data_IF_678381563189
#
_entry.id   IF_678381563189
#
_cell.length_a   1.000
_cell.length_b   1.000
_cell.length_c   1.000
_cell.angle_alpha   90.00
_cell.angle_beta   90.00
_cell.angle_gamma   90.00
#
_symmetry.space_group_name_H-M   'P 1'
#
loop_
_entity.id
_entity.type
_entity.pdbx_description
1 polymer ?
#
# COMPACT_ATOMS: atom_id res chain seq x y z
N UNK A 1 34.19 -1.32 21.78
CA UNK A 1 34.57 -2.76 20.96
C UNK A 1 33.59 -3.73 20.96
N UNK A 2 32.45 -3.54 20.18
CA UNK A 2 32.20 -4.29 18.49
C UNK A 2 32.15 -5.85 19.20
N UNK A 3 31.24 -6.19 18.58
CA UNK A 3 31.20 -7.24 17.70
C UNK A 3 31.22 -8.66 18.13
N UNK A 4 30.31 -9.74 17.37
CA UNK A 4 30.48 -11.19 17.17
C UNK A 4 29.97 -12.03 18.27
N UNK A 5 29.25 -13.15 17.99
CA UNK A 5 28.13 -13.82 16.77
C UNK A 5 27.82 -14.95 17.37
N UNK A 6 26.42 -15.47 17.51
CA UNK A 6 26.04 -16.65 16.18
C UNK A 6 24.68 -16.72 16.04
N UNK A 7 24.85 -17.35 14.58
CA UNK A 7 23.72 -17.27 13.53
C UNK A 7 23.18 -18.74 13.72
N UNK A 8 22.06 -19.05 13.56
CA UNK A 8 21.96 -19.96 13.12
C UNK A 8 20.02 -19.79 13.06
N UNK A 9 19.64 -19.62 11.81
CA UNK A 9 19.21 -20.46 11.07
C UNK A 9 18.59 -21.67 11.22
N UNK A 10 17.47 -22.21 11.15
CA UNK A 10 16.31 -22.46 10.55
C UNK A 10 15.38 -22.44 10.78
N UNK A 11 14.31 -21.88 10.51
CA UNK A 11 13.07 -22.39 9.56
C UNK A 11 12.61 -23.52 9.89
N UNK A 12 11.08 -23.62 10.28
CA UNK A 12 9.50 -23.33 9.89
C UNK A 12 8.71 -23.76 10.53
N UNK A 13 7.14 -23.04 9.97
CA UNK A 13 6.07 -23.53 10.46
C UNK A 13 4.91 -22.71 11.45
N UNK A 14 3.84 -22.39 11.36
CA UNK A 14 2.83 -22.30 11.74
C UNK A 14 2.58 -21.42 13.15
N UNK A 15 2.37 -20.06 12.90
CA UNK A 15 0.86 -18.96 13.09
C UNK A 15 1.66 -18.65 14.45
N UNK A 16 1.80 -17.26 14.48
CA UNK A 16 1.14 -16.24 15.19
C UNK A 16 0.62 -15.09 14.94
N UNK A 17 0.07 -14.53 14.38
CA UNK A 17 -1.16 -13.45 14.53
C UNK A 17 -1.34 -12.26 16.03
N UNK A 18 -0.08 -12.75 16.51
CA UNK A 18 -0.41 -12.14 17.64
C UNK A 18 0.84 -11.76 18.18
N UNK A 19 1.68 -11.58 17.86
CA UNK A 19 3.23 -10.65 18.12
C UNK A 19 2.77 -9.49 18.40
N UNK A 20 1.76 -8.66 17.68
CA UNK A 20 1.21 -7.34 18.46
C UNK A 20 0.61 -6.99 19.21
N UNK A 21 0.16 -8.18 19.61
CA UNK A 21 -0.95 -8.78 20.85
C UNK A 21 0.56 -8.81 22.22
N UNK A 22 1.32 -9.50 22.41
CA UNK A 22 2.15 -9.57 23.52
C UNK A 22 2.98 -8.03 23.62
N UNK A 23 2.85 -7.05 22.73
CA UNK A 23 3.54 -5.42 23.10
C UNK A 23 2.58 -4.87 23.41
N UNK A 24 1.17 -5.24 22.91
CA UNK A 24 -0.25 -4.67 23.78
C UNK A 24 -0.27 -4.53 24.96
N UNK A 25 0.08 -5.60 26.02
CA UNK A 25 0.24 -5.94 27.07
C UNK A 25 0.85 -5.18 28.09
N UNK A 26 2.00 -5.13 27.38
CA UNK A 26 3.41 -4.29 28.22
C UNK A 26 3.29 -2.98 28.23
N UNK A 27 2.64 -1.94 27.47
CA UNK A 27 2.05 -0.38 26.99
C UNK A 27 1.45 -0.39 28.02
N UNK A 28 0.16 -1.25 28.69
CA UNK A 28 -0.98 -0.86 29.79
C UNK A 28 -0.17 -0.05 31.39
N UNK A 29 0.98 0.10 31.40
CA UNK A 29 1.39 0.38 32.94
C UNK A 29 1.80 1.75 33.02
N UNK A 30 1.98 3.01 32.05
CA UNK A 30 1.93 4.05 32.65
C UNK A 30 1.33 4.89 31.84
N UNK A 31 -0.52 4.99 31.93
CA UNK A 31 -1.23 5.36 31.18
C UNK A 31 -2.11 6.81 30.45
N UNK A 32 -1.68 7.86 31.11
CA UNK A 32 -2.38 9.00 31.00
C UNK A 32 -1.49 10.40 30.23
N UNK A 33 -0.27 10.27 29.50
CA UNK A 33 0.30 11.50 28.63
C UNK A 33 0.75 10.80 27.25
N UNK A 34 0.73 9.08 27.38
CA UNK A 34 1.60 8.58 26.14
C UNK A 34 0.61 8.65 25.24
N UNK A 35 -0.80 8.24 25.48
CA UNK A 35 -2.33 7.59 24.31
C UNK A 35 -2.25 8.82 23.32
N UNK A 36 -2.10 9.54 23.76
CA UNK A 36 -2.37 10.90 21.87
C UNK A 36 -1.36 10.62 21.34
N UNK A 37 -0.31 10.51 21.46
CA UNK A 37 1.13 10.54 20.29
C UNK A 37 1.31 9.29 19.80
N UNK A 38 0.73 8.13 20.47
CA UNK A 38 0.79 6.68 19.52
C UNK A 38 -0.65 6.30 18.71
N UNK A 39 -1.51 6.86 19.04
CA UNK A 39 -2.46 7.25 18.24
C UNK A 39 -2.66 7.30 16.72
N UNK A 40 -1.98 8.83 16.98
CA UNK A 40 -1.42 10.07 15.66
C UNK A 40 -0.03 9.24 14.59
N UNK A 41 0.34 8.01 15.17
CA UNK A 41 1.27 7.71 14.32
C UNK A 41 0.60 6.52 13.57
N UNK A 42 -0.05 5.46 14.35
CA UNK A 42 -0.77 4.50 13.60
C UNK A 42 -2.44 4.95 12.58
N UNK A 43 -2.10 5.99 12.59
CA UNK A 43 -3.14 6.93 11.88
C UNK A 43 -2.65 6.59 10.46
N UNK A 44 -1.53 6.99 10.27
CA UNK A 44 -1.14 7.01 8.96
C UNK A 44 -1.11 6.56 7.63
N UNK A 45 -1.32 4.63 7.98
CA UNK A 45 -1.50 3.53 7.24
C UNK A 45 -2.93 3.09 7.01
N UNK A 46 -3.12 2.70 6.24
CA UNK A 46 -4.42 1.50 6.13
C UNK A 46 -4.01 0.04 4.98
N UNK A 47 -4.75 -0.62 5.53
CA UNK A 47 -4.76 -1.66 5.07
C UNK A 47 -5.79 -2.03 3.78
N UNK A 48 -5.48 -2.42 2.93
CA UNK A 48 -6.08 -3.19 1.53
C UNK A 48 -6.05 -4.24 1.36
N UNK A 49 -7.17 -5.01 0.99
CA UNK A 49 -7.27 -6.44 0.83
C UNK A 49 -6.87 -6.59 -0.84
N UNK A 50 -6.22 -7.64 -1.30
CA UNK A 50 -6.81 -8.31 -2.84
C UNK A 50 -7.27 -9.42 -2.78
N UNK A 51 -7.93 -9.58 -4.25
CA UNK A 51 -8.78 -10.56 -3.98
C UNK A 51 -8.20 -12.00 -3.85
N UNK A 52 -7.19 -11.95 -3.76
CA UNK A 52 -5.99 -13.45 -3.77
C UNK A 52 -6.26 -13.50 -2.10
N UNK A 53 -6.52 -12.92 -1.25
CA UNK A 53 -6.08 -12.43 -0.07
C UNK A 53 -4.77 -12.21 0.66
N UNK A 54 -4.12 -11.21 -0.15
CA UNK A 54 -3.24 -10.37 0.28
C UNK A 54 -3.18 -9.40 0.90
N UNK A 55 -2.42 -9.06 1.60
CA UNK A 55 -3.05 -7.37 2.74
C UNK A 55 -1.64 -6.54 2.63
N UNK A 56 -2.35 -5.52 1.46
CA UNK A 56 -1.25 -4.35 1.25
C UNK A 56 -0.93 -3.26 2.56
N UNK A 57 -0.20 -2.80 2.69
CA UNK A 57 -0.25 -1.51 3.51
C UNK A 57 0.18 -0.27 2.57
N UNK A 58 -0.43 0.66 2.52
CA UNK A 58 -0.64 2.05 1.57
C UNK A 58 -0.85 2.86 2.44
N UNK A 59 -0.14 4.67 2.34
CA UNK A 59 -0.28 5.78 3.25
C UNK A 59 -2.25 5.82 3.05
N UNK A 60 -2.42 6.30 4.48
CA UNK A 60 -4.12 7.16 4.58
C UNK A 60 -3.99 8.26 3.33
N UNK A 61 -5.21 8.21 3.14
CA UNK A 61 -5.52 8.88 1.94
C UNK A 61 -5.01 8.74 0.28
N UNK A 62 -4.38 7.52 0.37
CA UNK A 62 -3.87 6.74 -1.12
C UNK A 62 -5.52 6.30 -1.68
N UNK A 63 -5.21 6.85 -3.37
CA UNK A 63 -6.27 6.32 -3.76
C UNK A 63 -6.26 4.73 -4.54
N UNK A 64 -7.46 4.72 -5.41
CA UNK A 64 -7.29 3.22 -6.01
C UNK A 64 -5.83 3.02 -6.97
N UNK A 65 -5.82 3.95 -7.73
CA UNK A 65 -3.97 4.21 -8.45
C UNK A 65 -2.91 4.23 -7.84
N UNK A 66 -3.10 4.74 -6.94
CA UNK A 66 -1.70 4.37 -6.24
C UNK A 66 -1.67 2.98 -5.82
N UNK A 67 -2.57 2.37 -4.84
CA UNK A 67 -2.58 1.10 -4.86
C UNK A 67 -2.06 -0.18 -5.81
N UNK A 68 -2.86 0.35 -7.42
CA UNK A 68 -2.42 -0.37 -8.48
C UNK A 68 -0.76 -0.38 -7.99
N UNK A 69 -0.26 0.60 -8.13
CA UNK A 69 1.27 0.77 -8.57
C UNK A 69 1.84 0.30 -7.24
N UNK A 70 1.31 0.35 -6.07
CA UNK A 70 1.80 -0.36 -5.02
C UNK A 70 1.85 -2.08 -5.38
N UNK A 71 1.12 -2.95 -6.07
CA UNK A 71 1.00 -4.09 -6.27
C UNK A 71 1.71 -4.24 -7.00
N UNK A 72 2.09 -3.49 -8.63
CA UNK A 72 3.01 -3.41 -9.47
C UNK A 72 2.90 -2.64 -10.05
N UNK A 73 4.06 -1.58 -11.02
CA UNK A 73 3.95 -0.71 -11.86
C UNK A 73 3.36 -0.95 -13.29
N UNK A 74 3.59 -2.28 -13.54
CA UNK A 74 2.51 -2.86 -14.46
C UNK A 74 1.32 -2.81 -14.67
N UNK A 75 0.82 -3.34 -13.66
CA UNK A 75 -0.74 -2.81 -13.45
C UNK A 75 -1.12 -1.51 -13.01
N UNK A 76 -0.52 -0.65 -12.40
CA UNK A 76 -0.65 0.50 -12.32
C UNK A 76 -0.79 1.36 -13.61
N UNK A 77 0.66 1.13 -14.56
CA UNK A 77 0.42 1.80 -16.04
C UNK A 77 -0.52 1.19 -16.81
N UNK A 78 -1.39 -0.33 -17.01
CA UNK A 78 -2.25 -0.68 -17.39
C UNK A 78 -3.86 -0.52 -16.78
N UNK A 79 -4.16 -0.05 -15.80
CA UNK A 79 -5.06 0.40 -14.90
C UNK A 79 -6.57 1.11 -15.74
N UNK A 80 -7.31 0.42 -16.17
CA UNK A 80 -8.54 1.19 -16.74
C UNK A 80 -9.09 1.94 -15.55
N UNK A 81 -9.63 0.81 -14.49
CA UNK A 81 -10.64 1.07 -13.80
C UNK A 81 -10.41 0.19 -12.32
N UNK A 82 -11.89 0.20 -11.23
CA UNK A 82 -11.44 -0.25 -10.51
C UNK A 82 -12.72 -1.38 -9.56
N UNK A 83 -12.59 -2.54 -8.88
CA UNK A 83 -13.67 -2.90 -8.27
C UNK A 83 -13.54 -3.13 -6.78
N UNK A 84 -14.26 -1.96 -6.14
CA UNK A 84 -14.11 -1.71 -4.34
C UNK A 84 -14.91 -2.24 -3.78
N UNK A 85 -14.58 -3.31 -2.72
CA UNK A 85 -16.16 -4.14 -2.11
C UNK A 85 -16.93 -4.95 -3.23
N UNK A 86 -16.59 -5.49 -4.48
CA UNK A 86 -16.78 -6.12 -5.69
C UNK A 86 -17.83 -4.95 -6.60
N UNK A 87 -18.03 -3.60 -6.17
CA UNK A 87 -18.55 -2.47 -6.44
C UNK A 87 -17.54 -1.90 -7.60
N UNK A 88 -18.16 -1.50 -8.70
CA UNK A 88 -17.45 -0.58 -9.82
C UNK A 88 -16.84 1.09 -9.01
N UNK A 89 -15.98 1.25 -8.93
CA UNK A 89 -15.46 2.43 -8.29
C UNK A 89 -14.62 2.90 -9.50
N UNK A 90 -14.38 4.41 -9.05
CA UNK A 90 -13.34 5.12 -9.99
C UNK A 90 -11.60 5.26 -9.33
N UNK A 91 -10.87 5.06 -10.41
CA UNK A 91 -9.42 5.34 -10.01
C UNK A 91 -8.59 6.20 -9.52
N UNK A 92 -9.57 7.35 -8.74
CA UNK A 92 -9.41 8.22 -7.92
C UNK A 92 -10.19 8.10 -6.63
N UNK A 93 -11.00 7.14 -6.39
CA UNK A 93 -11.27 6.68 -5.23
C UNK A 93 -10.66 7.04 -4.04
N UNK A 94 -10.78 7.19 -3.18
CA UNK A 94 -10.03 7.00 -1.78
C UNK A 94 -9.87 5.79 -1.18
N UNK A 95 -8.61 4.93 -0.85
CA UNK A 95 -9.37 3.54 -0.36
C UNK A 95 -9.55 3.73 1.24
N UNK A 96 -10.05 2.83 1.84
CA UNK A 96 -10.38 2.75 3.52
C UNK A 96 -9.56 1.66 3.82
N UNK A 97 -9.22 1.38 5.05
CA UNK A 97 -8.76 -0.05 5.73
C UNK A 97 -9.95 -0.97 5.65
N UNK A 98 -9.50 -2.22 5.41
CA UNK A 98 -10.39 -2.91 5.37
C UNK A 98 -11.11 -3.11 3.75
N UNK A 99 -10.79 -2.36 3.17
CA UNK A 99 -11.25 -2.44 1.32
C UNK A 99 -10.60 -3.28 0.76
N UNK A 100 -11.14 -4.07 -0.07
CA UNK A 100 -11.02 -5.11 -0.87
C UNK A 100 -11.00 -4.43 -2.27
N UNK A 101 -9.95 -4.55 -3.33
CA UNK A 101 -9.57 -3.80 -4.39
C UNK A 101 -9.41 -4.50 -5.21
N UNK A 102 -9.90 -5.00 -6.15
CA UNK A 102 -9.53 -5.54 -7.65
C UNK A 102 -9.83 -4.37 -8.84
N UNK A 103 -8.34 -4.49 -9.11
CA UNK A 103 -7.56 -3.61 -10.25
C UNK A 103 -7.53 -4.07 -11.37
N UNK A 104 -8.50 -3.28 -12.52
CA UNK A 104 -9.18 -4.06 -13.97
C UNK A 104 -8.04 -3.05 -14.68
N UNK A 105 -6.67 -4.07 -15.41
CA UNK A 105 -6.09 -3.89 -16.24
C UNK A 105 -6.70 -4.04 -17.51
N UNK A 106 -5.76 -3.41 -18.58
CA UNK A 106 -5.95 -3.08 -20.38
C UNK A 106 -4.20 -3.48 -21.34
N UNK A 107 -3.85 -3.69 -21.80
CA UNK A 107 -2.94 -3.53 -22.57
C UNK A 107 -2.82 -1.81 -23.62
N UNK A 108 -4.08 -1.82 -23.95
CA UNK A 108 -4.43 -0.68 -25.08
C UNK A 108 -4.33 0.83 -23.63
N UNK A 109 -4.46 0.62 -22.30
CA UNK A 109 -4.42 1.60 -21.72
C UNK A 109 -3.15 2.03 -21.51
N UNK A 110 -2.55 3.08 -21.07
CA UNK A 110 -1.38 3.87 -20.56
C UNK A 110 -1.72 4.82 -19.84
N UNK A 111 -0.59 5.37 -18.94
CA UNK A 111 -0.72 6.48 -18.00
C UNK A 111 -0.56 7.53 -19.44
N UNK A 112 -1.24 9.16 -18.39
CA UNK A 112 -1.46 10.05 -19.09
C UNK A 112 -0.91 11.45 -18.14
N UNK A 113 -0.88 12.53 -18.63
CA UNK A 113 -0.69 13.28 -17.81
C UNK A 113 -1.97 13.58 -16.24
N UNK A 114 -3.62 13.56 -16.50
CA UNK A 114 -4.05 13.64 -15.74
C UNK A 114 -3.96 12.74 -14.48
N UNK A 115 -3.36 11.41 -14.50
CA UNK A 115 -2.67 10.52 -13.76
C UNK A 115 -2.35 11.14 -13.04
N UNK A 116 -0.95 12.34 -12.83
CA UNK A 116 -0.57 12.94 -12.27
C UNK A 116 -1.17 13.87 -10.62
N UNK A 117 -2.44 14.25 -11.01
CA UNK A 117 -3.47 15.05 -10.26
C UNK A 117 -4.21 14.27 -9.63
N UNK A 118 -4.66 12.53 -10.09
CA UNK A 118 -5.07 11.34 -9.21
C UNK A 118 -4.47 11.02 -8.67
N UNK A 119 -3.01 10.65 -8.41
CA UNK A 119 -2.27 9.82 -7.63
C UNK A 119 -1.51 11.00 -6.30
N UNK A 120 -2.21 10.55 -5.08
CA UNK A 120 -1.77 10.97 -4.17
C UNK A 120 -0.05 10.59 -3.80
N UNK A 121 0.26 9.07 -3.99
CA UNK A 121 1.66 8.90 -3.96
C UNK A 121 2.63 9.54 -4.53
N UNK A 122 3.96 10.05 -3.38
CA UNK A 122 5.15 10.26 -4.60
C UNK A 122 5.43 9.15 -5.55
N UNK A 123 5.54 8.01 -5.09
CA UNK A 123 5.93 6.84 -5.69
C UNK A 123 5.35 6.78 -7.16
N UNK A 124 4.07 6.54 -7.04
CA UNK A 124 3.10 6.83 -8.09
C UNK A 124 3.09 7.43 -9.37
N UNK A 125 3.38 8.94 -8.92
CA UNK A 125 3.64 10.16 -9.11
C UNK A 125 4.99 9.95 -10.08
N UNK A 126 6.25 9.40 -9.19
CA UNK A 126 7.63 8.72 -10.00
C UNK A 126 7.37 8.20 -11.21
N UNK A 127 6.45 6.79 -10.87
CA UNK A 127 6.40 5.85 -11.89
C UNK A 127 5.51 6.47 -13.08
N UNK A 128 4.74 7.32 -13.28
CA UNK A 128 4.04 7.54 -13.92
C UNK A 128 4.54 8.44 -15.10
N UNK A 129 5.57 9.49 -14.33
CA UNK A 129 6.41 10.63 -14.66
C UNK A 129 7.63 9.50 -15.77
N UNK A 130 8.12 8.57 -15.62
CA UNK A 130 9.18 7.63 -15.99
C UNK A 130 8.39 7.26 -16.95
N UNK A 131 7.43 6.80 -17.09
CA UNK A 131 6.60 6.04 -18.50
C UNK A 131 5.81 6.91 -19.09
N UNK A 132 5.55 8.13 -18.49
CA UNK A 132 5.52 9.09 -19.75
C UNK A 132 6.82 10.12 -20.38
N UNK A 133 7.78 9.71 -19.73
CA UNK A 133 9.21 10.50 -20.78
C UNK A 133 9.39 9.27 -21.40
N UNK A 134 9.43 7.93 -21.01
CA UNK A 134 9.97 6.52 -21.68
C UNK A 134 9.27 6.93 -23.47
N UNK A 135 7.80 7.09 -22.95
CA UNK A 135 7.14 7.87 -24.82
C UNK A 135 7.01 8.38 -24.88
N UNK A 136 7.87 9.32 -24.95
CA UNK A 136 8.37 10.69 -25.47
C UNK A 136 9.36 10.89 -25.99
N UNK A 137 10.73 9.99 -25.44
CA UNK A 137 11.68 9.32 -26.00
C UNK A 137 11.85 8.25 -26.95
N UNK A 138 10.93 7.30 -26.97
CA UNK A 138 10.43 6.45 -28.24
C UNK A 138 9.99 6.33 -29.98
N UNK A 139 9.43 8.22 -29.50
CA UNK A 139 8.96 8.84 -30.89
C UNK A 139 9.99 9.66 -31.42
#
# INVERSE_FOLDING_TARGET
>A
ASHIAYKSNELKSGGSGYAWVKELVNWQKNEKEVKNYRIDVLSKFIYVFTPKGDTIQIPKGSCALDFAYRIHSDIGNHCYGVKINQKMGKISDELKNGDLVEILTSKTVFPNKNWLEIAQTPMARERIRKELANKNNGL
#
